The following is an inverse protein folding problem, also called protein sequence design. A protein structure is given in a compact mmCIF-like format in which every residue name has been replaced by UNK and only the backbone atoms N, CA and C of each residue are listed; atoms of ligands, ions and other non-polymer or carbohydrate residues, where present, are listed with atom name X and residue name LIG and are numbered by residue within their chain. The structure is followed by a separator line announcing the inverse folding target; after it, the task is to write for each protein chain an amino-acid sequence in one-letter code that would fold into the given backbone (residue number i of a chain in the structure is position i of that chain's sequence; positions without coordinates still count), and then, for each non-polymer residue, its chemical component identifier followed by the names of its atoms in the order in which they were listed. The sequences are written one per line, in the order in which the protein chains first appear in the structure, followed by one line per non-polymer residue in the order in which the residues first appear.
data_IF_003458261577
#
_entry.id   IF_003458261577
#
_cell.length_a   1.000
_cell.length_b   1.000
_cell.length_c   1.000
_cell.angle_alpha   90.00
_cell.angle_beta   90.00
_cell.angle_gamma   90.00
#
_symmetry.space_group_name_H-M   'P 1'
#
loop_
_entity.id
_entity.type
_entity.pdbx_description
1 polymer ?
#
# COMPACT_ATOMS: atom_id res chain seq x y z
N UNK A 1 -22.38 1.00 -14.39
CA UNK A 1 -22.26 1.98 -13.12
C UNK A 1 -21.05 1.53 -12.66
N UNK A 2 -19.60 2.05 -12.64
CA UNK A 2 -18.58 1.72 -11.86
C UNK A 2 -18.92 1.45 -10.69
N UNK A 3 -18.03 0.38 -9.83
CA UNK A 3 -18.15 0.35 -8.39
C UNK A 3 -17.12 1.16 -8.21
N UNK A 4 -17.87 1.16 -6.76
CA UNK A 4 -16.45 2.09 -5.96
C UNK A 4 -16.03 1.36 -4.70
N UNK A 5 -16.24 0.00 -4.73
CA UNK A 5 -16.23 -0.82 -3.73
C UNK A 5 -14.64 -0.95 -3.22
N UNK A 6 -13.61 -1.12 -4.47
CA UNK A 6 -12.07 -1.54 -3.64
C UNK A 6 -11.56 -0.77 -5.03
N UNK A 7 -9.99 -1.16 -5.07
CA UNK A 7 -9.23 -0.74 -6.37
C UNK A 7 -8.75 -2.31 -6.61
N UNK A 8 -9.06 -3.38 -6.93
CA UNK A 8 -8.47 -4.07 -7.37
C UNK A 8 -9.49 -5.26 -8.10
N UNK A 9 -10.64 -4.39 -7.92
CA UNK A 9 -11.46 -5.17 -8.97
C UNK A 9 -11.43 -5.32 -10.93
N UNK A 10 -10.89 -4.29 -11.09
CA UNK A 10 -10.63 -4.21 -12.86
C UNK A 10 -8.90 -5.25 -12.85
N UNK A 11 -8.91 -5.72 -14.09
CA UNK A 11 -7.76 -6.22 -14.29
C UNK A 11 -6.41 -5.18 -14.87
N UNK A 12 -5.75 -5.30 -15.39
CA UNK A 12 -4.29 -4.55 -15.50
C UNK A 12 -4.39 -3.81 -16.41
N UNK A 13 -3.69 -2.65 -15.97
CA UNK A 13 -3.71 -1.62 -17.44
C UNK A 13 -3.30 -1.83 -18.86
N UNK A 14 -3.67 -1.47 -19.63
CA UNK A 14 -3.55 -1.96 -21.30
C UNK A 14 -1.95 -2.00 -21.74
N UNK A 15 -1.27 -0.95 -20.83
CA UNK A 15 0.10 -0.91 -21.40
C UNK A 15 0.88 -2.27 -20.76
N UNK A 16 0.43 -2.69 -19.54
CA UNK A 16 1.10 -3.91 -18.41
C UNK A 16 -0.06 -5.42 -19.38
N UNK A 17 -0.29 -5.17 -19.61
CA UNK A 17 -1.49 -6.24 -20.54
C UNK A 17 -0.61 -6.29 -22.16
N UNK A 18 0.05 -5.31 -22.41
CA UNK A 18 0.27 -5.23 -23.97
C UNK A 18 2.29 -5.82 -23.55
N UNK A 19 2.54 -5.65 -22.32
CA UNK A 19 4.23 -6.36 -22.01
C UNK A 19 4.08 -7.72 -21.73
N UNK A 20 3.03 -8.24 -21.84
CA UNK A 20 2.77 -9.73 -20.72
C UNK A 20 2.51 -10.33 -21.96
N UNK A 21 1.46 -10.14 -23.09
CA UNK A 21 1.33 -10.12 -24.57
C UNK A 21 2.74 -10.46 -25.17
N UNK A 22 3.47 -9.13 -25.18
CA UNK A 22 4.36 -9.27 -26.48
C UNK A 22 5.70 -9.98 -25.80
N UNK A 23 5.55 -10.47 -24.60
CA UNK A 23 6.23 -11.45 -23.75
C UNK A 23 6.13 -12.71 -24.08
N UNK A 24 5.50 -12.94 -24.26
CA UNK A 24 4.25 -14.84 -23.99
C UNK A 24 5.10 -15.67 -24.64
N UNK A 25 5.57 -15.54 -26.09
CA UNK A 25 6.63 -16.73 -26.08
C UNK A 25 7.69 -16.83 -26.18
N UNK A 26 8.47 -16.05 -25.67
CA UNK A 26 9.99 -16.14 -24.84
C UNK A 26 9.90 -17.34 -23.90
N UNK A 27 10.98 -18.11 -24.34
CA UNK A 27 11.48 -18.87 -23.16
C UNK A 27 12.53 -17.80 -22.53
N UNK A 28 11.75 -18.32 -21.19
CA UNK A 28 12.58 -17.67 -20.18
C UNK A 28 13.27 -18.74 -19.00
N UNK A 29 14.45 -18.55 -18.04
CA UNK A 29 14.75 -19.36 -16.93
C UNK A 29 13.94 -18.96 -16.02
N UNK A 30 13.28 -19.90 -15.37
CA UNK A 30 11.89 -19.69 -13.93
C UNK A 30 12.54 -19.31 -12.97
N UNK A 31 11.63 -19.01 -12.00
CA UNK A 31 11.78 -18.58 -10.46
C UNK A 31 12.39 -17.32 -10.41
N UNK A 32 11.78 -16.67 -11.06
CA UNK A 32 12.30 -14.76 -10.93
C UNK A 32 13.87 -14.78 -11.65
N UNK A 33 14.28 -15.63 -12.03
CA UNK A 33 16.08 -15.63 -12.72
C UNK A 33 16.13 -14.81 -13.84
N UNK A 34 14.64 -14.34 -14.94
CA UNK A 34 14.74 -14.43 -16.00
C UNK A 34 15.18 -12.79 -16.19
N UNK A 35 15.19 -11.84 -17.72
CA UNK A 35 15.50 -11.48 -18.07
C UNK A 35 14.67 -9.98 -17.40
N UNK A 36 13.19 -10.01 -18.07
CA UNK A 36 12.25 -9.59 -17.18
C UNK A 36 12.15 -8.76 -15.94
N UNK A 37 12.51 -10.23 -14.81
CA UNK A 37 12.65 -10.12 -13.17
C UNK A 37 13.99 -9.37 -13.52
N UNK A 38 15.07 -9.21 -14.00
CA UNK A 38 15.72 -8.37 -13.99
C UNK A 38 15.65 -7.01 -14.47
N UNK A 39 14.92 -6.80 -15.25
CA UNK A 39 14.98 -5.30 -15.97
C UNK A 39 13.68 -4.81 -14.73
N UNK A 40 12.72 -5.56 -14.48
CA UNK A 40 11.88 -4.66 -13.20
C UNK A 40 12.36 -4.33 -12.11
N UNK A 41 13.40 -5.15 -11.33
CA UNK A 41 14.31 -4.71 -10.64
C UNK A 41 14.76 -3.75 -10.82
N UNK A 42 15.47 -3.62 -11.90
CA UNK A 42 16.67 -2.33 -12.09
C UNK A 42 15.77 -1.03 -12.63
N UNK A 43 14.53 -1.23 -12.64
CA UNK A 43 13.14 0.04 -12.98
C UNK A 43 12.99 0.71 -11.77
N UNK A 44 12.85 -0.35 -11.08
CA UNK A 44 12.56 0.22 -9.49
C UNK A 44 13.56 0.95 -8.40
N UNK A 45 14.84 0.09 -8.68
CA UNK A 45 15.98 0.56 -8.47
C UNK A 45 15.98 2.00 -8.76
N UNK A 46 15.95 1.79 -10.24
CA UNK A 46 16.08 3.74 -10.92
C UNK A 46 15.35 4.73 -10.46
N UNK A 47 14.24 3.58 -10.41
CA UNK A 47 12.63 4.63 -10.07
C UNK A 47 13.03 5.60 -8.19
N UNK A 48 13.56 4.30 -7.19
CA UNK A 48 14.12 4.82 -5.98
C UNK A 48 15.13 6.08 -6.39
N UNK A 49 16.38 6.14 -7.04
CA UNK A 49 17.40 6.68 -7.31
C UNK A 49 16.86 8.02 -8.06
N UNK A 50 15.61 8.21 -8.68
CA UNK A 50 15.30 8.96 -9.69
C UNK A 50 14.48 10.35 -8.50
N UNK A 51 13.57 9.29 -7.77
CA UNK A 51 12.82 10.21 -6.51
C UNK A 51 14.03 10.48 -5.36
N UNK A 52 15.31 10.69 -5.39
CA UNK A 52 16.10 11.45 -4.13
C UNK A 52 16.62 12.27 -4.76
N UNK A 53 15.89 13.51 -4.86
CA UNK A 53 16.22 15.54 -4.85
C UNK A 53 16.79 15.85 -3.70
N UNK A 54 17.04 14.78 -2.42
CA UNK A 54 17.64 15.45 -1.16
C UNK A 54 18.97 15.33 -1.11
N UNK A 55 19.16 13.68 -1.36
CA UNK A 55 20.32 12.77 -1.23
C UNK A 55 20.51 11.93 -0.32
N UNK A 56 19.20 11.87 0.33
CA UNK A 56 18.77 10.80 1.53
C UNK A 56 19.40 9.61 1.11
N UNK A 57 19.46 8.78 0.23
CA UNK A 57 20.64 7.56 -0.16
C UNK A 57 21.85 7.51 0.66
N UNK A 58 22.34 8.65 0.00
CA UNK A 58 23.59 9.09 0.42
C UNK A 58 24.39 9.25 1.48
N UNK A 59 23.11 10.20 2.23
CA UNK A 59 23.19 10.31 3.59
C UNK A 59 22.82 9.24 4.64
N UNK A 60 21.83 8.47 4.27
CA UNK A 60 21.95 6.58 4.86
C UNK A 60 22.66 5.59 4.91
N UNK A 61 23.81 5.93 3.63
CA UNK A 61 24.97 4.91 3.21
C UNK A 61 23.96 3.93 2.26
N UNK A 62 23.14 4.06 1.60
CA UNK A 62 22.35 3.44 0.72
C UNK A 62 22.71 2.89 -0.66
N UNK A 63 23.24 2.00 -0.97
CA UNK A 63 23.92 1.74 -2.56
C UNK A 63 22.85 0.70 -2.98
N UNK A 64 21.98 1.75 -4.08
CA UNK A 64 21.09 1.46 -4.64
C UNK A 64 21.09 -0.01 -5.03
N UNK A 65 22.44 -0.49 -5.71
CA UNK A 65 22.69 -2.06 -6.56
C UNK A 65 22.83 -2.80 -5.65
N UNK A 66 22.75 -2.62 -4.16
CA UNK A 66 22.65 -3.70 -3.38
C UNK A 66 21.22 -3.64 -2.85
N UNK A 67 20.41 -3.10 -2.96
CA UNK A 67 18.87 -3.80 -2.47
C UNK A 67 18.19 -4.68 -3.42
N UNK A 68 18.08 -5.56 -2.52
CA UNK A 68 17.37 -7.09 -2.41
C UNK A 68 15.62 -6.74 -3.35
N UNK A 69 15.12 -7.20 -4.85
CA UNK A 69 14.02 -6.66 -4.73
C UNK A 69 13.71 -8.19 -5.50
N UNK A 70 12.48 -8.19 -5.23
CA UNK A 70 11.48 -9.84 -5.39
C UNK A 70 10.37 -9.48 -5.80
N UNK A 71 9.72 -10.33 -6.45
CA UNK A 71 8.35 -10.48 -6.75
C UNK A 71 7.41 -11.40 -6.01
N UNK A 72 6.25 -11.33 -5.60
CA UNK A 72 5.72 -12.27 -4.76
C UNK A 72 4.00 -12.01 -5.62
N UNK A 73 3.18 -12.85 -5.17
CA UNK A 73 1.46 -12.80 -5.99
C UNK A 73 0.98 -12.06 -5.35
N UNK A 74 0.78 -11.55 -4.31
CA UNK A 74 -0.07 -10.69 -3.47
C UNK A 74 0.41 -10.59 -2.19
N UNK A 75 -0.24 -9.15 -1.82
CA UNK A 75 -0.10 -8.67 -0.58
C UNK A 75 0.19 -9.53 0.85
N UNK A 76 -0.39 -10.40 1.20
CA UNK A 76 -1.14 -11.27 2.61
C UNK A 76 0.34 -12.13 2.42
N UNK A 77 0.98 -12.39 0.65
CA UNK A 77 2.21 -13.28 0.89
C UNK A 77 2.87 -12.67 0.90
N UNK A 78 3.22 -10.98 0.79
CA UNK A 78 4.62 -9.94 0.84
C UNK A 78 4.77 -10.16 2.31
N UNK A 79 3.31 -9.65 3.35
CA UNK A 79 3.79 -9.41 4.66
C UNK A 79 3.88 -11.08 5.40
N UNK A 80 3.55 -12.20 5.14
CA UNK A 80 3.92 -13.09 5.60
C UNK A 80 5.32 -13.42 5.66
N UNK A 81 6.10 -13.37 4.49
CA UNK A 81 7.54 -13.74 4.14
C UNK A 81 8.23 -12.60 4.50
N UNK A 82 8.10 -11.41 4.45
CA UNK A 82 8.83 -10.17 4.77
C UNK A 82 8.93 -10.57 6.22
N UNK A 83 7.65 -10.73 7.43
CA UNK A 83 8.17 -10.86 8.75
C UNK A 83 8.60 -12.24 9.07
N UNK A 84 7.97 -13.27 8.23
CA UNK A 84 8.72 -14.53 8.67
C UNK A 84 10.91 -14.56 8.29
N UNK A 85 10.97 -13.68 7.33
CA UNK A 85 12.36 -13.29 7.28
C UNK A 85 13.26 -12.61 8.43
N UNK A 86 11.87 -11.64 8.76
CA UNK A 86 12.77 -10.46 9.79
C UNK A 86 12.58 -10.87 11.09
N UNK A 87 11.67 -11.95 11.31
CA UNK A 87 11.73 -12.35 12.72
C UNK A 87 12.66 -13.75 13.51
N UNK A 88 12.99 -13.94 14.50
CA UNK A 88 13.16 -15.09 14.77
C UNK A 88 11.81 -15.75 15.67
N UNK A 89 11.30 -17.06 15.92
CA UNK A 89 10.42 -17.45 16.62
C UNK A 89 10.03 -16.94 17.80
N UNK A 90 10.59 -15.89 18.92
CA UNK A 90 10.51 -15.32 19.89
C UNK A 90 10.50 -13.54 19.78
N UNK A 91 9.81 -13.65 18.80
CA UNK A 91 9.86 -11.97 18.36
C UNK A 91 8.97 -11.91 17.85
N UNK A 92 8.40 -10.53 17.90
CA UNK A 92 6.91 -10.52 17.40
C UNK A 92 6.60 -8.93 16.41
N UNK A 93 5.80 -8.43 15.48
CA UNK A 93 5.43 -7.53 14.90
C UNK A 93 4.52 -6.19 15.97
N UNK A 94 5.03 -4.90 15.93
CA UNK A 94 4.16 -4.20 16.38
C UNK A 94 3.42 -3.42 15.33
N UNK A 95 1.96 -2.97 15.24
CA UNK A 95 1.13 -1.98 14.35
C UNK A 95 0.03 -1.69 14.72
N UNK A 96 -0.46 -0.57 14.18
CA UNK A 96 -1.53 -0.37 14.60
C UNK A 96 -2.25 -1.09 14.86
N UNK A 97 -3.72 -1.05 15.34
CA UNK A 97 -4.54 -1.62 15.41
C UNK A 97 -5.49 -2.12 14.33
N UNK A 98 -5.92 -1.30 14.02
CA UNK A 98 -6.21 -1.57 11.85
C UNK A 98 -5.59 -2.20 10.86
N UNK A 99 -4.33 -2.38 11.29
CA UNK A 99 -2.77 -2.61 10.77
C UNK A 99 -3.86 -4.30 9.84
N UNK A 100 -3.34 -4.35 8.78
CA UNK A 100 -3.56 -5.15 7.17
C UNK A 100 -3.33 -6.31 8.49
N UNK A 101 -2.07 -6.61 8.66
CA UNK A 101 -1.41 -7.70 9.11
C UNK A 101 -2.39 -8.19 10.81
N UNK A 102 -3.25 -7.63 10.88
CA UNK A 102 -3.83 -7.71 12.08
C UNK A 102 -5.38 -7.87 12.00
N UNK A 103 -6.14 -7.27 11.30
CA UNK A 103 -7.46 -7.55 10.84
C UNK A 103 -8.22 -8.30 9.82
N UNK A 104 -7.14 -8.24 8.79
CA UNK A 104 -7.11 -8.16 7.44
C UNK A 104 -6.57 -9.62 6.51
N UNK A 105 -5.54 -10.19 7.12
CA UNK A 105 -5.09 -11.43 6.68
C UNK A 105 -5.34 -12.88 7.55
N UNK A 106 -6.80 -12.75 8.60
CA UNK A 106 -6.82 -14.23 8.63
C UNK A 106 -5.41 -15.63 9.79
N UNK A 107 -5.25 -14.68 10.30
CA UNK A 107 -4.27 -15.08 11.53
C UNK A 107 -2.57 -15.25 10.66
N UNK A 108 -2.49 -14.96 9.42
CA UNK A 108 -1.17 -15.60 8.83
C UNK A 108 0.21 -15.14 9.15
N UNK A 109 0.63 -14.48 10.02
CA UNK A 109 1.69 -13.82 10.79
C UNK A 109 1.41 -14.50 11.95
N UNK A 110 0.80 -14.98 12.43
CA UNK A 110 0.54 -16.05 13.51
C UNK A 110 0.65 -17.39 13.26
N UNK A 111 0.34 -17.64 12.13
CA UNK A 111 0.21 -19.12 11.71
C UNK A 111 2.00 -19.20 10.96
N UNK A 112 2.30 -18.22 10.49
CA UNK A 112 3.84 -18.12 10.27
C UNK A 112 4.98 -18.33 11.99
N UNK A 113 4.13 -18.26 12.49
CA UNK A 113 4.81 -17.96 14.04
C UNK A 113 5.07 -17.20 14.83
N UNK A 114 4.58 -15.81 14.69
CA UNK A 114 4.75 -14.71 15.26
C UNK A 114 3.81 -13.92 15.55
N UNK A 115 4.06 -13.38 17.02
CA UNK A 115 2.17 -12.36 17.36
C UNK A 115 2.53 -10.86 17.01
N UNK A 116 1.14 -10.49 16.45
CA UNK A 116 0.92 -9.17 16.03
C UNK A 116 0.65 -8.03 17.92
N UNK A 117 1.55 -7.48 18.14
CA UNK A 117 0.80 -6.74 19.24
C UNK A 117 0.50 -5.17 18.69
N UNK A 118 -0.28 -4.78 18.85
CA UNK A 118 -1.50 -3.57 18.53
C UNK A 118 -0.90 -2.16 19.88
N UNK A 119 -1.06 -1.16 18.93
CA UNK A 119 -0.79 0.01 19.90
C UNK A 119 -2.28 0.69 20.08
N UNK A 120 -2.52 1.55 20.71
CA UNK A 120 -3.90 2.27 21.03
C UNK A 120 -3.97 3.70 20.61
N UNK A 121 -3.39 3.59 18.99
CA UNK A 121 -3.12 4.80 18.25
C UNK A 121 -4.58 4.38 17.33
N UNK A 122 -5.74 5.42 17.44
CA UNK A 122 -6.86 5.50 17.54
C UNK A 122 -7.43 5.46 15.66
N UNK A 123 -6.04 6.65 15.60
CA UNK A 123 -6.58 6.93 13.81
C UNK A 123 -5.90 5.93 12.84
N UNK A 124 -5.34 4.68 13.27
CA UNK A 124 -4.93 4.03 12.26
C UNK A 124 -3.12 4.68 11.86
N UNK A 125 -2.56 5.46 12.60
CA UNK A 125 -1.46 5.91 12.48
C UNK A 125 -0.43 5.43 13.55
N UNK A 126 0.64 4.36 13.23
CA UNK A 126 1.05 4.09 14.45
C UNK A 126 2.14 5.27 14.83
N UNK A 127 2.18 5.42 15.94
CA UNK A 127 2.87 6.66 16.70
C UNK A 127 3.77 5.76 17.59
N UNK A 128 5.25 6.94 17.71
CA UNK A 128 6.39 6.83 18.73
C UNK A 128 5.54 6.79 20.18
N UNK A 129 4.58 7.20 20.42
CA UNK A 129 3.85 7.29 21.60
C UNK A 129 3.25 5.98 22.56
N UNK A 130 2.68 5.31 21.37
CA UNK A 130 2.18 4.08 21.60
C UNK A 130 2.93 2.88 21.21
N UNK A 131 3.96 2.98 20.32
CA UNK A 131 5.07 2.23 19.91
C UNK A 131 5.67 1.86 21.80
N UNK A 132 5.69 2.99 22.10
CA UNK A 132 7.04 3.40 23.42
C UNK A 132 5.83 2.44 24.71
N UNK A 133 5.05 2.91 24.43
CA UNK A 133 3.80 2.28 25.65
C UNK A 133 3.93 0.38 25.66
N UNK A 134 4.19 0.03 23.98
CA UNK A 134 4.09 -1.40 23.83
C UNK A 134 5.09 -1.56 24.86
N UNK A 135 6.49 -0.92 24.28
CA UNK A 135 7.97 -1.70 24.37
C UNK A 135 8.02 -1.46 26.09
N UNK A 136 7.56 -0.58 26.66
CA UNK A 136 7.36 -0.53 28.10
C UNK A 136 6.78 -1.94 28.75
N UNK A 137 5.68 -2.55 28.55
CA UNK A 137 4.75 -3.44 29.16
C UNK A 137 5.68 -4.63 28.88
N UNK A 138 6.55 -4.81 27.75
CA UNK A 138 7.09 -5.76 27.29
C UNK A 138 8.96 -6.01 28.26
N UNK A 139 9.25 -4.99 27.88
CA UNK A 139 10.58 -5.25 28.88
C UNK A 139 10.64 -4.38 30.49
N UNK A 140 9.05 -4.33 31.20
CA UNK A 140 9.18 -4.28 32.67
C UNK A 140 9.78 -5.63 33.11
N UNK A 141 10.50 -5.51 34.05
CA UNK A 141 10.82 -6.44 34.96
C UNK A 141 11.96 -7.44 33.87
N UNK A 142 12.65 -7.17 32.77
CA UNK A 142 12.85 -8.30 32.05
C UNK A 142 12.59 -9.04 31.86
N UNK A 143 11.09 -9.32 31.38
CA UNK A 143 9.82 -10.39 31.38
C UNK A 143 10.50 -10.83 29.86
N UNK A 144 10.91 -12.05 29.97
CA UNK A 144 11.76 -12.96 28.96
C UNK A 144 10.60 -14.02 28.70
N UNK A 145 9.26 -13.92 29.76
CA UNK A 145 7.91 -14.93 29.55
C UNK A 145 7.03 -14.74 28.47
N UNK A 146 7.56 -13.25 28.24
CA UNK A 146 6.80 -12.39 26.99
C UNK A 146 7.51 -12.65 25.59
N UNK A 147 6.69 -12.64 24.25
CA UNK A 147 7.04 -12.06 23.26
C UNK A 147 8.06 -10.73 23.18
N UNK A 148 9.49 -10.93 22.57
CA UNK A 148 10.05 -9.70 22.14
C UNK A 148 9.57 -8.69 20.88
N UNK A 149 9.35 -7.59 21.00
CA UNK A 149 8.94 -6.65 20.08
C UNK A 149 10.55 -6.71 19.20
N UNK A 150 10.21 -6.42 18.13
CA UNK A 150 11.71 -6.40 17.52
C UNK A 150 11.61 -6.26 15.45
N UNK A 151 9.95 -6.01 15.18
CA UNK A 151 9.49 -5.25 13.82
C UNK A 151 8.22 -4.49 14.17
N UNK A 152 8.47 -3.13 13.40
CA UNK A 152 7.46 -1.90 13.67
C UNK A 152 6.51 -2.61 12.06
N UNK A 153 6.11 -2.17 11.81
CA UNK A 153 4.77 -2.56 10.84
C UNK A 153 3.90 -1.61 10.38
N UNK A 154 3.77 -0.71 9.52
CA UNK A 154 3.45 0.63 9.36
C UNK A 154 2.90 0.40 7.14
N UNK A 155 1.46 0.60 7.58
CA UNK A 155 0.98 0.83 6.35
C UNK A 155 1.43 2.51 5.88
N UNK A 156 1.29 2.39 4.51
CA UNK A 156 1.86 3.81 3.48
C UNK A 156 1.29 3.36 2.19
N UNK A 157 -0.21 4.24 1.74
CA UNK A 157 -1.08 4.63 3.23
C UNK A 157 -1.78 3.85 3.99
N UNK A 158 -2.31 4.53 5.11
CA UNK A 158 -3.02 3.47 5.65
C UNK A 158 -4.15 2.98 5.22
N UNK A 159 -4.48 2.63 6.23
CA UNK A 159 -6.26 1.46 6.09
C UNK A 159 -7.35 2.46 5.53
N UNK A 160 -7.27 3.61 6.70
CA UNK A 160 -7.69 4.68 7.29
C UNK A 160 -7.79 5.94 5.85
N UNK A 161 -6.65 5.53 5.09
CA UNK A 161 -6.63 6.79 3.68
C UNK A 161 -5.39 7.85 4.58
N UNK A 162 -4.92 7.74 5.53
CA UNK A 162 -4.11 8.39 5.71
C UNK A 162 -2.72 8.71 5.92
N UNK A 163 -1.73 9.45 5.36
CA UNK A 163 -0.09 9.27 4.82
C UNK A 163 0.73 10.14 6.11
N UNK A 164 1.65 9.25 6.31
CA UNK A 164 2.81 9.80 6.94
C UNK A 164 3.16 10.93 6.91
N UNK A 165 3.89 11.92 7.23
CA UNK A 165 4.56 13.22 7.12
C UNK A 165 5.98 12.66 6.95
N UNK A 166 6.80 13.40 6.65
CA UNK A 166 8.60 13.03 6.60
C UNK A 166 8.94 13.12 7.27
N UNK A 167 8.63 14.12 8.37
CA UNK A 167 9.08 13.81 9.90
C UNK A 167 8.67 12.96 11.12
N UNK A 168 7.23 12.27 10.47
CA UNK A 168 6.64 11.11 11.35
C UNK A 168 7.18 9.47 11.13
N UNK A 169 7.52 9.79 9.89
CA UNK A 169 8.61 8.61 9.21
C UNK A 169 10.20 8.39 9.69
N UNK A 170 10.83 10.04 10.18
CA UNK A 170 11.89 10.25 10.55
C UNK A 170 12.16 9.74 11.78
N UNK A 171 10.90 9.85 12.79
CA UNK A 171 10.87 9.88 14.32
C UNK A 171 10.74 8.84 14.10
N UNK A 172 9.70 7.70 13.61
CA UNK A 172 9.67 5.91 13.57
C UNK A 172 11.09 5.26 13.42
N UNK A 173 11.66 5.88 12.43
CA UNK A 173 13.18 5.20 11.74
C UNK A 173 14.02 5.82 13.18
N UNK A 174 13.96 6.62 13.70
CA UNK A 174 14.91 7.17 14.83
C UNK A 174 14.63 6.38 15.80
N UNK A 175 13.26 6.43 16.39
CA UNK A 175 13.17 5.62 17.27
C UNK A 175 13.23 3.54 17.47
N UNK A 176 12.72 3.41 16.16
CA UNK A 176 13.45 1.85 15.66
C UNK A 176 14.45 1.43 15.75
N UNK A 177 15.74 2.79 15.27
CA UNK A 177 17.23 2.79 15.72
C UNK A 177 17.43 2.78 16.87
N UNK A 178 17.11 3.74 18.09
CA UNK A 178 17.21 3.79 19.68
C UNK A 178 16.89 2.29 20.04
N UNK A 179 15.92 1.47 19.73
CA UNK A 179 15.57 0.57 20.05
C UNK A 179 16.06 -1.13 19.47
N UNK A 180 16.83 -0.52 18.59
CA UNK A 180 17.41 -2.13 17.95
C UNK A 180 16.05 -2.77 17.22
N UNK A 181 15.03 -1.56 16.87
CA UNK A 181 14.17 -2.35 15.71
C UNK A 181 14.29 -2.15 14.38
N UNK A 182 13.28 -3.35 13.70
CA UNK A 182 13.47 -2.99 12.51
C UNK A 182 12.47 -2.30 11.72
N UNK A 183 11.99 -1.69 10.33
CA UNK A 183 10.76 -0.80 10.25
C UNK A 183 10.34 -1.14 8.95
N UNK A 184 9.49 -1.71 8.78
CA UNK A 184 8.51 -2.78 7.70
C UNK A 184 7.31 -1.60 7.52
N UNK A 185 7.66 -1.41 6.57
CA UNK A 185 7.20 -0.67 5.75
C UNK A 185 5.71 -1.25 4.02
N UNK A 186 4.19 -1.35 4.75
CA UNK A 186 3.84 -2.09 3.81
C UNK A 186 2.99 -1.04 2.98
N UNK A 187 3.28 -0.75 1.50
CA UNK A 187 2.94 -0.04 0.09
C UNK A 187 2.16 -0.82 -0.40
N UNK A 188 1.28 -1.31 0.11
CA UNK A 188 -0.07 -2.20 -0.58
C UNK A 188 -0.38 -0.93 -1.42
N UNK A 189 -0.65 0.45 -1.09
CA UNK A 189 -1.23 1.52 -1.66
C UNK A 189 -0.41 2.83 -1.89
N UNK A 190 1.11 2.32 -2.14
CA UNK A 190 2.59 3.21 -1.82
C UNK A 190 2.40 4.16 -3.15
N UNK A 191 1.86 3.62 -4.11
CA UNK A 191 1.83 5.14 -5.52
C UNK A 191 0.62 6.42 -5.22
N UNK A 192 -0.41 5.85 -4.41
CA UNK A 192 -1.60 6.58 -4.01
C UNK A 192 -0.75 7.64 -3.01
N UNK A 193 -0.09 6.95 -1.43
CA UNK A 193 0.16 7.28 -0.74
C UNK A 193 1.32 8.30 -1.51
N UNK A 194 2.21 8.22 -1.94
CA UNK A 194 3.60 9.39 -2.48
C UNK A 194 2.87 10.12 -3.34
N UNK A 195 1.80 10.28 -3.77
CA UNK A 195 1.56 10.82 -4.83
C UNK A 195 0.31 11.81 -4.53
N UNK A 196 -0.48 11.59 -3.02
CA UNK A 196 -1.57 12.39 -2.34
C UNK A 196 -0.60 13.52 -2.17
N UNK A 197 -1.89 14.60 -2.39
CA UNK A 197 -1.70 16.22 -2.47
C UNK A 197 -0.77 16.52 -1.39
N UNK A 198 -1.03 16.14 -0.16
CA UNK A 198 0.25 17.02 0.93
C UNK A 198 1.51 16.14 1.18
N UNK A 199 2.14 14.89 0.51
CA UNK A 199 3.02 14.08 0.73
C UNK A 199 4.49 14.94 0.21
N UNK A 200 4.95 14.96 1.66
CA UNK A 200 6.07 15.20 1.59
C UNK A 200 7.45 14.23 1.18
N UNK A 201 6.68 13.23 1.29
CA UNK A 201 7.86 11.20 1.24
C UNK A 201 8.10 11.23 0.10
N UNK A 202 9.09 10.92 -0.38
CA UNK A 202 9.33 10.25 -1.51
C UNK A 202 9.81 8.67 -1.27
N UNK A 203 9.80 8.04 -2.33
CA UNK A 203 9.84 6.68 -2.62
C UNK A 203 11.66 6.48 -1.82
N UNK A 204 12.80 7.57 -2.57
CA UNK A 204 13.74 7.30 -1.55
C UNK A 204 14.11 7.53 -0.24
N UNK A 205 13.05 8.57 0.41
CA UNK A 205 12.88 8.71 1.84
C UNK A 205 12.02 7.57 2.33
N UNK A 206 11.54 6.56 2.00
CA UNK A 206 10.99 5.11 2.17
C UNK A 206 11.93 4.12 2.13
N UNK A 207 12.69 4.17 1.32
CA UNK A 207 13.50 3.21 1.19
C UNK A 207 15.15 3.47 2.14
N UNK A 208 15.14 4.62 2.76
CA UNK A 208 15.52 5.23 3.81
C UNK A 208 15.39 4.61 5.13
N UNK A 209 14.39 4.60 5.42
CA UNK A 209 13.20 4.59 6.64
C UNK A 209 13.45 2.88 6.70
N UNK A 210 12.90 2.36 5.69
CA UNK A 210 12.55 1.04 6.08
C UNK A 210 13.62 -0.23 5.49
N UNK A 211 14.25 -1.39 6.63
CA UNK A 211 14.37 -2.26 6.71
C UNK A 211 14.43 -3.27 5.31
N UNK A 212 12.64 -2.76 5.16
CA UNK A 212 12.22 -3.92 4.16
C UNK A 212 11.05 -3.42 3.96
N UNK A 213 10.59 -2.92 2.64
CA UNK A 213 9.05 -2.57 2.29
C UNK A 213 8.45 -3.09 1.28
N UNK A 214 7.23 -2.84 0.32
CA UNK A 214 6.95 -3.63 -0.28
C UNK A 214 5.94 -2.52 -1.25
N UNK A 215 6.02 -2.68 -2.89
CA UNK A 215 5.52 -1.43 -3.83
C UNK A 215 3.92 -2.57 -4.36
N UNK A 216 3.03 -1.95 -3.82
CA UNK A 216 2.21 -2.85 -4.43
C UNK A 216 1.90 -2.32 -5.86
N UNK A 217 1.73 -3.79 -6.41
CA UNK A 217 1.32 -3.83 -8.02
C UNK A 217 -0.21 -4.08 -8.28
N UNK A 218 -1.10 -5.08 -7.80
CA UNK A 218 -2.27 -5.33 -7.85
C UNK A 218 -3.50 -3.82 -7.38
N UNK A 219 -3.13 -3.27 -6.73
CA UNK A 219 -3.96 -1.83 -6.80
C UNK A 219 -3.50 -0.76 -7.44
N UNK A 220 -2.99 -1.13 -8.20
CA UNK A 220 -1.85 -0.40 -9.36
C UNK A 220 -2.05 -0.58 -10.62
N UNK A 221 -2.69 -0.83 -11.00
CA UNK A 221 -2.47 -1.24 -12.62
C UNK A 221 -1.68 -2.54 -12.86
N UNK A 222 -1.44 -3.06 -12.41
CA UNK A 222 -0.70 -4.58 -12.06
C UNK A 222 -1.79 -5.52 -12.06
N UNK A 223 -1.84 -7.06 -13.27
CA UNK A 223 -2.93 -7.82 -12.99
C UNK A 223 -2.90 -8.37 -11.54
N UNK A 224 -1.14 -8.56 -10.90
CA UNK A 224 -1.45 -9.05 -9.73
C UNK A 224 0.35 -8.95 -9.44
N UNK A 225 0.25 -9.20 -8.17
CA UNK A 225 1.30 -9.09 -7.35
C UNK A 225 2.03 -7.70 -6.70
N UNK A 226 3.35 -8.09 -6.23
CA UNK A 226 3.71 -7.19 -4.96
C UNK A 226 5.36 -7.30 -5.55
N UNK A 227 5.96 -5.90 -5.77
CA UNK A 227 7.41 -6.27 -4.95
C UNK A 227 7.73 -5.77 -3.81
N UNK A 228 9.00 -6.57 -3.39
CA UNK A 228 9.17 -6.43 -1.72
C UNK A 228 10.81 -5.92 -2.41
N UNK A 229 11.45 -5.05 -1.47
CA UNK A 229 12.51 -4.01 -1.65
C UNK A 229 13.33 -4.14 0.00
N UNK A 230 14.33 -5.50 -0.05
CA UNK A 230 15.19 -5.57 1.00
C UNK A 230 16.24 -4.64 1.37
N UNK A 231 16.53 -4.23 2.03
CA UNK A 231 17.34 -2.70 2.46
C UNK A 231 18.52 -3.49 3.22
N UNK A 232 17.82 -4.05 4.58
CA UNK A 232 18.39 -5.10 5.19
C UNK A 232 19.49 -5.81 5.41
N UNK A 233 20.82 -6.29 5.18
CA UNK A 233 21.66 -7.41 4.49
C UNK A 233 21.34 -8.20 5.49
N UNK A 234 21.19 -8.49 6.85
CA UNK A 234 20.79 -9.23 7.54
C UNK A 234 19.28 -10.27 7.29
N UNK A 235 18.88 -9.56 6.91
CA UNK A 235 17.04 -10.19 6.22
C UNK A 235 17.53 -10.43 4.71
N UNK A 236 18.45 -9.89 3.97
CA UNK A 236 18.52 -10.06 2.55
C UNK A 236 19.57 -12.09 2.84
N UNK A 237 20.54 -12.17 3.84
CA UNK A 237 20.89 -13.63 3.65
C UNK A 237 20.14 -14.73 3.33
N UNK A 238 19.07 -15.07 3.69
CA UNK A 238 18.66 -15.98 3.48
C UNK A 238 16.94 -15.91 3.00
N UNK A 239 16.64 -14.45 2.51
CA UNK A 239 15.62 -14.20 2.00
C UNK A 239 14.75 -15.03 1.11
N UNK A 240 15.10 -15.55 0.37
CA UNK A 240 15.03 -16.27 -1.45
C UNK A 240 14.74 -18.10 -0.55
N UNK A 241 15.60 -18.26 0.82
CA UNK A 241 14.98 -19.64 1.00
C UNK A 241 13.46 -19.28 1.89
N UNK A 242 13.49 -18.32 2.74
CA UNK A 242 12.06 -18.24 3.08
C UNK A 242 11.11 -18.46 2.07
N UNK A 243 10.96 -16.89 1.00
CA UNK A 243 10.26 -17.26 0.08
C UNK A 243 9.56 -18.69 -0.49
N UNK A 244 10.65 -19.66 -0.87
CA UNK A 244 10.88 -20.43 -1.53
C UNK A 244 9.98 -21.70 -0.26
N UNK A 245 9.99 -21.46 0.95
CA UNK A 245 9.64 -22.80 1.92
C UNK A 245 8.17 -22.33 1.95
N UNK A 246 7.80 -20.67 2.23
CA UNK A 246 6.72 -20.04 2.05
C UNK A 246 5.76 -20.15 0.62
N UNK A 247 6.38 -20.67 -0.19
CA UNK A 247 5.52 -20.83 -1.93
C UNK A 247 5.21 -19.67 -2.52
N UNK A 248 6.30 -18.75 -2.50
CA UNK A 248 6.00 -17.07 -2.76
C UNK A 248 7.27 -17.02 -4.18
N UNK A 249 7.69 -18.35 -4.74
CA UNK A 249 8.79 -18.31 -5.36
C UNK A 249 8.06 -18.69 -6.83
N UNK A 250 7.58 -18.26 -8.07
CA UNK A 250 6.45 -18.87 -8.89
C UNK A 250 7.57 -19.38 -10.14
N UNK A 251 6.97 -20.79 -10.40
CA UNK A 251 7.97 -21.14 -11.63
C UNK A 251 7.70 -20.35 -13.02
N UNK A 252 6.40 -19.79 -13.24
CA UNK A 252 6.65 -18.41 -14.47
C UNK A 252 6.69 -17.42 -13.30
N UNK A 253 7.45 -16.57 -12.80
CA UNK A 253 7.52 -15.96 -12.05
C UNK A 253 8.10 -14.84 -12.85
N UNK A 254 8.53 -14.61 -14.33
CA UNK A 254 8.30 -13.99 -15.60
C UNK A 254 7.52 -13.00 -15.60
N UNK A 255 6.39 -13.21 -15.11
CA UNK A 255 4.82 -12.57 -15.41
C UNK A 255 5.01 -11.65 -14.19
N UNK A 256 5.32 -11.57 -13.14
CA UNK A 256 5.39 -10.57 -12.10
C UNK A 256 6.21 -9.26 -12.77
N UNK A 257 7.63 -10.46 -13.00
CA UNK A 257 8.94 -9.18 -13.50
C UNK A 257 8.46 -8.06 -15.05
N UNK A 258 7.42 -9.06 -15.59
CA UNK A 258 7.33 -8.49 -17.15
C UNK A 258 6.06 -6.89 -16.58
N UNK A 259 5.22 -7.20 -15.44
CA UNK A 259 4.07 -6.17 -15.23
C UNK A 259 4.89 -4.88 -14.45
N UNK A 260 5.85 -5.48 -13.40
CA UNK A 260 6.93 -4.11 -12.95
C UNK A 260 8.09 -3.79 -13.68
N UNK A 261 8.17 -4.05 -14.86
CA UNK A 261 9.49 -3.70 -16.21
C UNK A 261 8.30 -2.74 -16.86
N UNK A 262 6.98 -3.02 -16.86
CA UNK A 262 6.17 -2.47 -17.47
C UNK A 262 5.52 -1.15 -16.71
N UNK A 263 5.54 -1.13 -15.48
CA UNK A 263 4.73 -0.08 -14.33
C UNK A 263 6.19 1.23 -14.12
N UNK A 264 7.60 0.52 -14.09
CA UNK A 264 8.60 1.37 -13.40
C UNK A 264 9.81 2.09 -15.21
N UNK A 265 9.42 1.21 -15.61
CA UNK A 265 10.27 1.92 -17.30
C UNK A 265 9.38 2.80 -18.06
N UNK A 266 7.94 2.48 -18.33
CA UNK A 266 6.92 3.24 -19.21
C UNK A 266 7.13 4.63 -18.10
N UNK A 267 6.75 5.75 -19.00
CA UNK A 267 6.20 7.06 -18.19
C UNK A 267 4.65 7.47 -18.27
N UNK A 268 3.93 7.87 -17.45
CA UNK A 268 2.46 7.81 -17.11
C UNK A 268 1.81 8.39 -18.68
N UNK A 269 2.75 9.48 -19.25
CA UNK A 269 2.82 10.06 -20.48
C UNK A 269 2.62 9.05 -21.79
N UNK A 270 3.17 8.52 -21.88
CA UNK A 270 3.68 7.34 -22.81
C UNK A 270 2.43 6.54 -22.62
N UNK A 271 1.99 6.07 -21.63
CA UNK A 271 0.44 5.59 -21.48
C UNK A 271 -0.91 6.10 -21.44
N UNK A 272 -0.61 7.71 -21.53
CA UNK A 272 -1.77 8.39 -21.74
C UNK A 272 -2.73 8.35 -20.61
N UNK A 273 -2.25 8.61 -19.30
CA UNK A 273 -2.83 9.07 -18.19
C UNK A 273 -2.92 10.76 -18.22
N UNK A 274 -4.06 10.87 -17.70
CA UNK A 274 -3.87 12.20 -17.85
C UNK A 274 -3.14 13.27 -16.94
N UNK A 275 -3.11 13.11 -15.24
CA UNK A 275 -2.46 13.17 -14.58
C UNK A 275 -1.06 13.06 -14.37
N UNK A 276 -0.32 12.42 -15.57
CA UNK A 276 1.01 12.37 -15.40
C UNK A 276 2.04 13.69 -15.28
N UNK A 277 3.10 13.58 -14.74
CA UNK A 277 3.68 14.64 -15.08
C UNK A 277 4.77 13.87 -15.96
N UNK A 278 5.45 14.68 -16.68
CA UNK A 278 6.67 14.44 -17.92
C UNK A 278 7.77 13.68 -17.00
N UNK A 279 8.19 12.55 -17.71
CA UNK A 279 8.86 11.46 -16.80
C UNK A 279 8.85 11.09 -15.85
N UNK A 280 7.58 10.84 -15.85
CA UNK A 280 7.15 10.09 -14.40
C UNK A 280 6.68 8.61 -14.46
N UNK A 281 6.98 7.63 -13.69
CA UNK A 281 6.96 6.12 -13.76
C UNK A 281 5.11 6.11 -13.86
N UNK A 282 4.59 5.30 -14.51
CA UNK A 282 3.69 4.98 -15.48
C UNK A 282 3.14 4.48 -13.71
N UNK A 283 3.54 3.78 -12.74
CA UNK A 283 3.34 3.26 -11.45
C UNK A 283 3.14 4.81 -10.61
N UNK A 284 3.57 5.86 -10.73
CA UNK A 284 3.43 6.40 -9.76
C UNK A 284 1.89 7.43 -10.47
N UNK A 285 1.76 7.76 -11.74
CA UNK A 285 1.00 8.16 -12.59
C UNK A 285 -0.18 7.67 -12.18
N UNK A 286 -0.50 6.03 -12.17
CA UNK A 286 -1.79 5.61 -11.72
C UNK A 286 -2.38 5.83 -10.19
N UNK A 287 -1.51 6.16 -9.27
CA UNK A 287 -1.57 6.38 -8.26
C UNK A 287 -2.40 8.30 -8.52
N UNK A 288 -1.57 8.72 -8.68
CA UNK A 288 -1.86 10.56 -9.03
C UNK A 288 -3.18 10.20 -9.58
N UNK A 289 -3.97 9.56 -10.40
CA UNK A 289 -4.93 9.59 -11.08
C UNK A 289 -6.37 9.16 -10.20
N UNK A 290 -5.57 8.01 -9.51
CA UNK A 290 -6.90 7.78 -8.76
C UNK A 290 -7.24 8.74 -7.84
N UNK A 291 -6.24 9.31 -7.29
CA UNK A 291 -6.37 10.13 -6.00
C UNK A 291 -7.09 11.34 -6.37
N UNK A 292 -6.88 12.05 -7.98
CA UNK A 292 -7.32 12.94 -8.94
C UNK A 292 -8.74 12.30 -8.71
N UNK A 293 -9.16 11.27 -9.00
CA UNK A 293 -10.58 11.20 -9.39
C UNK A 293 -11.03 10.64 -7.71
N UNK A 294 -10.97 10.44 -6.68
CA UNK A 294 -11.22 10.15 -5.51
C UNK A 294 -11.77 12.14 -4.74
N UNK A 295 -10.63 12.79 -5.15
CA UNK A 295 -11.04 14.24 -4.73
C UNK A 295 -12.13 14.71 -5.60
N UNK A 296 -12.29 14.17 -6.98
CA UNK A 296 -13.70 14.72 -7.73
C UNK A 296 -14.65 13.97 -6.77
N UNK A 297 -14.75 13.11 -6.58
CA UNK A 297 -15.86 12.47 -5.97
C UNK A 297 -16.16 12.80 -4.78
N UNK A 298 -15.22 12.98 -3.82
CA UNK A 298 -15.74 14.26 -2.57
C UNK A 298 -15.49 15.50 -2.78
N UNK A 299 -16.05 16.18 -3.48
CA UNK A 299 -16.18 17.35 -4.36
C UNK A 299 -17.91 17.26 -4.59
N UNK A 300 -18.17 15.78 -5.65
CA UNK A 300 -19.63 15.72 -5.93
C UNK A 300 -20.16 15.32 -4.51
N UNK A 301 -20.11 14.41 -3.76
CA UNK A 301 -20.47 13.81 -2.44
C UNK A 301 -20.47 15.19 -1.27
N UNK A 302 -20.00 16.36 -1.15
CA UNK A 302 -20.18 17.30 -0.35
C UNK A 302 -21.31 18.27 -1.23
N UNK A 303 -21.07 18.57 -2.77
CA UNK A 303 -22.44 19.09 -3.23
C UNK A 303 -24.00 18.75 -2.76
N UNK A 304 -23.72 17.30 -2.49
CA UNK A 304 -25.21 16.69 -2.55
C UNK A 304 -25.43 16.33 -1.03
N UNK A 305 -24.77 17.06 -0.01
CA UNK A 305 -25.22 17.36 1.50
C UNK A 305 -24.43 16.24 2.13
N UNK A 306 -23.44 15.09 1.38
CA UNK A 306 -22.63 14.07 1.89
C UNK A 306 -21.23 14.89 2.49
N UNK A 307 -20.72 15.39 3.77
CA UNK A 307 -19.92 16.00 3.99
C UNK A 307 -19.37 15.65 5.10
N UNK A 308 -20.13 14.72 5.76
CA UNK A 308 -19.25 13.77 6.94
C UNK A 308 -19.01 12.78 6.68
N UNK A 309 -17.14 12.83 6.87
CA UNK A 309 -16.21 11.98 6.62
C UNK A 309 -15.32 11.96 7.85
N UNK A 310 -15.19 10.44 8.26
CA UNK A 310 -14.33 10.17 9.39
C UNK A 310 -12.58 10.53 9.40
N UNK A 311 -12.33 10.95 8.26
CA UNK A 311 -10.81 11.31 8.33
C UNK A 311 -10.81 12.26 7.18
N UNK A 312 -10.06 13.11 7.19
CA UNK A 312 -9.91 13.78 5.59
C UNK A 312 -8.39 13.32 4.98
N UNK A 313 -8.99 12.30 4.46
CA UNK A 313 -8.54 11.21 3.60
C UNK A 313 -7.67 12.09 1.89
N UNK A 314 -6.57 11.88 2.11
CA UNK A 314 -6.05 12.69 0.91
C UNK A 314 -5.45 11.84 -0.10
N UNK A 315 -6.00 10.50 -0.69
CA UNK A 315 -5.74 9.31 -0.88
C UNK A 315 -7.47 9.03 -1.74
N UNK A 316 -6.93 7.69 -2.73
CA UNK A 316 -8.06 7.36 -3.51
C UNK A 316 -8.84 6.55 -2.49
N UNK A 317 -9.20 6.50 -1.42
CA UNK A 317 -10.22 6.17 -0.42
C UNK A 317 -10.71 7.02 0.60
N UNK A 318 -12.37 7.21 0.06
CA UNK A 318 -13.03 8.66 1.11
C UNK A 318 -13.95 7.48 1.84
N UNK A 319 -14.08 8.02 3.13
CA UNK A 319 -14.54 7.22 4.31
C UNK A 319 -16.08 8.37 4.59
N UNK A 320 -17.46 7.90 4.37
CA UNK A 320 -18.42 8.31 4.84
C UNK A 320 -18.97 8.15 5.96
N UNK A 321 -19.38 8.89 7.03
CA UNK A 321 -19.89 8.53 8.17
C UNK A 321 -21.59 8.44 7.95
N UNK A 322 -22.38 7.37 7.48
CA UNK A 322 -24.35 7.93 7.35
C UNK A 322 -24.63 7.24 8.37
N UNK A 323 -25.93 7.55 8.79
CA UNK A 323 -26.64 6.64 9.16
C UNK A 323 -27.18 5.79 8.80
N UNK A 324 -27.34 4.68 9.53
CA UNK A 324 -27.70 3.47 9.21
C UNK A 324 -28.35 2.73 7.95
N UNK A 325 -29.64 4.11 7.61
CA UNK A 325 -30.46 3.60 6.72
C UNK A 325 -29.78 4.21 5.29
N UNK A 326 -29.39 5.31 5.49
CA UNK A 326 -29.13 5.93 4.10
C UNK A 326 -28.16 4.97 3.88
N UNK A 327 -27.19 4.55 4.78
CA UNK A 327 -25.74 3.86 4.33
C UNK A 327 -26.07 2.67 3.56
N UNK A 328 -27.09 1.89 3.59
CA UNK A 328 -27.97 0.44 2.84
C UNK A 328 -28.09 0.59 1.24
N UNK A 329 -29.02 1.86 1.10
CA UNK A 329 -28.85 2.07 0.26
C UNK A 329 -28.05 3.01 -0.78
N UNK A 330 -27.16 3.66 0.15
CA UNK A 330 -26.10 4.28 -0.60
C UNK A 330 -24.67 3.00 -1.14
N UNK A 331 -24.73 2.30 -0.25
CA UNK A 331 -24.39 0.91 -0.67
C UNK A 331 -24.59 0.26 -1.82
N UNK A 332 -26.43 0.15 -1.83
CA UNK A 332 -26.52 -0.79 -3.01
C UNK A 332 -26.14 0.34 -4.23
N UNK A 333 -26.64 1.81 -4.30
CA UNK A 333 -26.49 2.52 -5.67
C UNK A 333 -25.10 2.94 -5.71
N UNK A 334 -24.12 2.49 -5.61
CA UNK A 334 -22.22 3.03 -5.69
C UNK A 334 -21.37 1.78 -5.84
N UNK A 335 -22.10 0.81 -5.19
CA UNK A 335 -21.36 -0.75 -4.85
C UNK A 335 -20.44 -0.20 -3.86
N UNK A 336 -20.43 0.32 -2.91
CA UNK A 336 -19.56 0.83 -2.17
C UNK A 336 -19.58 -0.18 -0.68
N UNK A 337 -18.12 0.12 0.32
CA UNK A 337 -17.97 -0.94 1.07
C UNK A 337 -18.07 -0.43 2.73
N UNK A 338 -18.77 -1.13 3.37
CA UNK A 338 -19.28 -1.23 4.63
C UNK A 338 -17.64 -1.23 5.63
N UNK A 339 -17.40 -0.69 5.95
CA UNK A 339 -16.16 -0.37 6.87
C UNK A 339 -16.34 -1.07 8.61
N UNK A 340 -16.92 -0.22 8.93
CA UNK A 340 -17.25 -0.18 10.49
C UNK A 340 -18.71 0.47 10.89
N UNK A 341 -19.49 0.23 12.30
CA UNK A 341 -20.31 0.66 12.85
C UNK A 341 -19.91 1.18 13.79
N UNK A 342 -19.49 2.59 13.85
CA UNK A 342 -19.29 3.08 15.20
C UNK A 342 -20.06 3.48 16.95
N UNK A 343 -21.07 3.12 16.38
CA UNK A 343 -22.23 3.91 17.07
C UNK A 343 -23.59 3.02 16.65
N UNK A 344 -24.62 2.33 17.14
CA UNK A 344 -26.42 1.70 17.03
C UNK A 344 -26.49 2.65 15.71
N UNK A 345 -26.64 3.61 15.86
CA UNK A 345 -27.30 4.42 14.58
C UNK A 345 -26.17 5.19 12.75
N UNK A 346 -24.96 4.58 13.22
CA UNK A 346 -24.02 4.87 12.44
C UNK A 346 -23.31 3.85 11.57
N UNK A 347 -23.16 4.04 10.14
CA UNK A 347 -21.93 3.20 9.31
C UNK A 347 -21.40 3.99 8.85
N UNK A 348 -19.65 3.23 8.69
CA UNK A 348 -18.69 3.91 7.98
C UNK A 348 -18.84 2.92 6.64
N UNK A 349 -19.15 3.89 5.70
CA UNK A 349 -18.89 3.92 4.56
C UNK A 349 -17.90 4.05 3.62
N UNK A 350 -17.08 3.25 2.83
CA UNK A 350 -15.95 3.72 2.25
C UNK A 350 -16.01 3.56 0.63
N UNK A 351 -15.89 4.42 0.12
CA UNK A 351 -15.54 4.84 -1.27
C UNK A 351 -14.33 4.83 -2.15
N UNK A 352 -14.09 3.83 -2.93
CA UNK A 352 -12.84 3.57 -3.39
C UNK A 352 -12.41 4.41 -5.23
N UNK A 353 -11.80 4.77 -5.41
CA UNK A 353 -11.27 5.38 -6.98
C UNK A 353 -10.11 4.16 -7.24
N UNK A 354 -10.01 3.84 -8.31
CA UNK A 354 -8.98 3.03 -8.71
C UNK A 354 -8.25 3.27 -9.96
N UNK A 355 -7.46 3.19 -10.39
CA UNK A 355 -6.65 3.19 -11.78
C UNK A 355 -7.59 3.24 -12.79
N UNK A 356 -8.35 2.89 -12.92
CA UNK A 356 -9.19 3.17 -14.16
C UNK A 356 -10.60 3.70 -13.96
N UNK A 357 -10.61 4.43 -12.76
CA UNK A 357 -12.12 5.12 -12.67
C UNK A 357 -11.83 6.09 -13.29
N UNK A 358 -13.29 6.40 -13.96
CA UNK A 358 -13.02 7.60 -15.23
C UNK A 358 -13.59 8.80 -14.60
N UNK A 359 -13.42 9.87 -15.54
CA UNK A 359 -14.06 11.17 -15.25
C UNK A 359 -15.90 11.15 -15.46
N UNK A 360 -16.15 10.27 -16.41
CA UNK A 360 -17.63 9.76 -16.69
C UNK A 360 -18.42 8.94 -15.34
N UNK A 361 -17.35 7.85 -15.22
CA UNK A 361 -18.02 7.23 -13.75
C UNK A 361 -18.16 8.12 -12.26
N UNK A 362 -17.57 9.68 -12.19
CA UNK A 362 -17.98 10.71 -11.54
C UNK A 362 -19.43 11.12 -11.69
N UNK A 363 -19.10 11.68 -12.90
CA UNK A 363 -19.99 12.82 -13.73
C UNK A 363 -21.57 11.82 -13.71
N UNK A 364 -21.57 10.56 -13.81
CA UNK A 364 -22.57 9.07 -13.34
C UNK A 364 -23.17 9.82 -12.12
N UNK A 365 -22.29 9.02 -11.06
CA UNK A 365 -22.66 9.36 -9.70
C UNK A 365 -23.23 10.99 -9.20
N UNK A 366 -22.89 12.03 -9.57
CA UNK A 366 -23.43 13.60 -9.64
C UNK A 366 -25.16 13.69 -10.46
N UNK A 367 -24.97 12.50 -11.65
CA UNK A 367 -26.31 12.91 -12.81
C UNK A 367 -27.02 11.70 -11.95
N UNK A 368 -26.99 11.29 -10.88
CA UNK A 368 -27.29 10.11 -9.82
C UNK A 368 -28.43 10.77 -8.76
N UNK A 369 -27.69 11.61 -7.97
CA UNK A 369 -28.00 12.69 -7.34
C UNK A 369 -28.56 13.66 -7.32
N UNK A 370 -28.34 14.53 -8.79
CA UNK A 370 -29.50 15.51 -9.36
C UNK A 370 -30.98 14.53 -9.42
N UNK A 371 -30.75 13.66 -10.02
CA UNK A 371 -32.16 12.68 -10.39
C UNK A 371 -33.35 12.47 -9.09
N UNK A 372 -32.22 12.14 -8.00
CA UNK A 372 -33.17 11.95 -7.00
C UNK A 372 -33.92 13.02 -6.47
N UNK A 373 -32.56 14.45 -5.74
CA UNK A 373 -33.38 15.63 -5.37
C UNK A 373 -34.20 16.20 -6.20
N UNK A 374 -34.61 15.75 -7.62
CA UNK A 374 -35.74 16.61 -8.87
C UNK A 374 -36.89 15.90 -8.66
N UNK A 375 -36.61 14.39 -7.98
CA UNK A 375 -37.98 13.49 -7.40
C UNK A 375 -38.41 13.87 -6.88
N UNK A 376 -37.75 14.33 -5.48
CA UNK A 376 -38.24 14.24 -3.85
C UNK A 376 -39.01 15.92 -4.33
N UNK A 377 -38.90 16.95 -4.61
CA UNK A 377 -39.17 18.55 -4.90
C UNK A 377 -40.88 17.98 -5.57
N UNK A 378 -40.76 17.20 -6.61
CA UNK A 378 -42.00 16.95 -7.55
C UNK A 378 -43.15 16.04 -6.93
#
# INVERSE_FOLDING_TARGET
MHSFRNDYMEGAHPFVLERIVQTNNEQHIGYTEDNLCKRGRSAIRSAIVRSDNKGTLRSAGIIPAALQVEFVAGGTMANLVSIAASLRPHECAVAAPDAHINVHETGAIEACGHKVLVTDDADGMLSVAGIDAVMKEHEYGRNFHMVKPRLLYVSFATETGLVLSLSELTALRSYATSKDLLLFIDGARLAVGLTSKDCDVTLADICAAADIFTIGGTKNGALFGEAIVVRNPDIQRDFRYIMKQKGAVMAKGRLLGAQFDALFSATGAQAGVEEAFEDEPLYLSLGRHSNAMAVRLKEVLKRHGFDSFISDSPTNQQFLLLENHVAQDFMHAFDADEISRPDSEHTVVRMTCSWATTQEDIDQVDAMFSQAEANTEA
#
